data_IF_159334002431
#
_entry.id   IF_159334002431
#
_cell.length_a   1.000
_cell.length_b   1.000
_cell.length_c   1.000
_cell.angle_alpha   90.00
_cell.angle_beta   90.00
_cell.angle_gamma   90.00
#
_symmetry.space_group_name_H-M   'P 1'
#
loop_
_entity.id
_entity.type
_entity.pdbx_description
1 polymer ?
#
# COMPACT_ATOMS: atom_id res chain seq x y z
N UNK A 1 -39.52 -23.75 -70.90
CA UNK A 1 -40.13 -23.74 -69.94
C UNK A 1 -39.44 -23.79 -68.53
N UNK A 2 -37.73 -23.35 -68.89
CA UNK A 2 -36.93 -24.17 -68.12
C UNK A 2 -36.05 -22.97 -67.45
N UNK A 3 -35.81 -21.72 -68.28
CA UNK A 3 -35.53 -20.52 -67.73
C UNK A 3 -35.93 -19.65 -66.69
N UNK A 4 -37.56 -19.52 -66.05
CA UNK A 4 -38.01 -18.86 -65.21
C UNK A 4 -37.96 -19.66 -63.89
N UNK A 5 -38.21 -21.00 -63.87
CA UNK A 5 -37.25 -21.64 -62.46
C UNK A 5 -36.07 -21.41 -61.80
N UNK A 6 -35.08 -21.45 -63.00
CA UNK A 6 -33.87 -21.05 -62.45
C UNK A 6 -33.71 -19.58 -61.95
N UNK A 7 -34.47 -18.33 -62.23
CA UNK A 7 -34.38 -16.88 -61.67
C UNK A 7 -35.13 -17.02 -60.72
N UNK A 8 -36.12 -17.53 -60.31
CA UNK A 8 -37.03 -17.58 -59.08
C UNK A 8 -36.08 -18.65 -57.97
N UNK A 9 -35.65 -19.42 -58.20
CA UNK A 9 -34.62 -20.31 -57.42
C UNK A 9 -33.42 -19.17 -56.42
N UNK A 10 -33.02 -18.46 -57.81
CA UNK A 10 -31.72 -17.45 -57.51
C UNK A 10 -32.23 -16.25 -56.44
N UNK A 11 -33.63 -15.60 -57.00
CA UNK A 11 -34.04 -14.56 -56.13
C UNK A 11 -34.29 -15.59 -54.80
N UNK A 12 -34.79 -16.86 -54.64
CA UNK A 12 -35.63 -17.12 -53.17
C UNK A 12 -33.92 -17.31 -52.30
N UNK A 13 -32.97 -17.60 -52.88
CA UNK A 13 -31.35 -18.01 -52.43
C UNK A 13 -30.92 -16.62 -51.96
N UNK A 14 -30.78 -15.33 -52.53
CA UNK A 14 -30.38 -14.13 -52.60
C UNK A 14 -31.51 -13.80 -51.42
N UNK A 15 -33.00 -13.64 -51.06
CA UNK A 15 -33.87 -13.56 -50.40
C UNK A 15 -33.52 -14.16 -49.44
N UNK A 16 -33.64 -15.44 -49.11
CA UNK A 16 -32.78 -15.81 -47.91
C UNK A 16 -31.48 -15.45 -47.29
N UNK A 17 -30.39 -15.39 -48.02
CA UNK A 17 -29.52 -15.12 -47.68
C UNK A 17 -29.46 -13.74 -46.93
N UNK A 18 -30.40 -12.65 -47.58
CA UNK A 18 -30.44 -11.23 -47.41
C UNK A 18 -31.18 -11.59 -45.64
N UNK A 19 -32.35 -12.28 -45.54
CA UNK A 19 -32.62 -12.51 -44.12
C UNK A 19 -31.82 -12.78 -43.36
N UNK A 20 -31.11 -13.82 -43.53
CA UNK A 20 -29.98 -14.21 -42.87
C UNK A 20 -28.85 -13.19 -42.36
N UNK A 21 -28.41 -12.53 -42.81
CA UNK A 21 -27.92 -11.08 -42.49
C UNK A 21 -28.44 -10.66 -41.82
N UNK A 22 -29.95 -10.10 -42.13
CA UNK A 22 -30.50 -9.06 -41.44
C UNK A 22 -30.98 -9.68 -39.67
N UNK A 23 -30.89 -10.94 -39.76
CA UNK A 23 -31.10 -11.34 -38.36
C UNK A 23 -29.72 -11.87 -37.56
N UNK A 24 -28.70 -11.94 -38.75
CA UNK A 24 -27.09 -11.28 -37.89
C UNK A 24 -27.14 -10.12 -37.34
N UNK A 25 -27.75 -9.28 -38.32
CA UNK A 25 -27.44 -7.89 -37.53
C UNK A 25 -28.17 -7.37 -36.88
N UNK A 26 -29.50 -8.39 -36.47
CA UNK A 26 -30.62 -7.79 -35.50
C UNK A 26 -29.46 -8.20 -33.90
N UNK A 27 -29.25 -9.44 -34.42
CA UNK A 27 -28.50 -10.23 -33.08
C UNK A 27 -27.34 -9.57 -32.81
N UNK A 28 -26.18 -8.92 -33.48
CA UNK A 28 -25.43 -7.84 -33.19
C UNK A 28 -26.01 -6.73 -32.69
N UNK A 29 -26.82 -6.20 -32.92
CA UNK A 29 -27.36 -4.76 -32.42
C UNK A 29 -28.18 -5.05 -30.92
N UNK A 30 -28.55 -6.21 -30.44
CA UNK A 30 -29.68 -6.52 -29.60
C UNK A 30 -28.47 -6.93 -28.52
N UNK A 31 -27.22 -7.44 -28.99
CA UNK A 31 -26.02 -7.73 -27.95
C UNK A 31 -25.22 -6.39 -27.92
N UNK A 32 -25.56 -5.12 -28.87
CA UNK A 32 -24.78 -3.93 -28.23
C UNK A 32 -26.07 -3.74 -27.21
N UNK A 33 -27.18 -3.52 -27.31
CA UNK A 33 -28.22 -3.10 -26.59
C UNK A 33 -28.28 -3.48 -25.17
N UNK A 34 -28.07 -4.47 -25.02
CA UNK A 34 -27.50 -5.22 -23.62
C UNK A 34 -26.00 -4.94 -22.96
N UNK A 35 -25.51 -4.59 -23.74
CA UNK A 35 -24.19 -3.98 -23.53
C UNK A 35 -23.82 -2.99 -22.73
N UNK A 36 -24.74 -1.89 -23.67
CA UNK A 36 -24.84 -0.18 -23.75
C UNK A 36 -26.06 -0.33 -22.57
N UNK A 37 -26.48 -1.05 -21.97
CA UNK A 37 -27.98 -1.05 -21.04
C UNK A 37 -26.56 -1.35 -19.92
N UNK A 38 -26.19 -2.26 -19.86
CA UNK A 38 -24.75 -2.87 -18.72
C UNK A 38 -24.19 -1.59 -18.32
N UNK A 39 -23.88 -0.33 -19.26
CA UNK A 39 -22.67 0.39 -19.67
C UNK A 39 -24.08 1.54 -18.66
N UNK A 40 -24.50 1.95 -19.21
CA UNK A 40 -26.24 2.79 -18.48
C UNK A 40 -26.28 2.58 -16.86
N UNK A 41 -26.50 1.44 -16.81
CA UNK A 41 -26.76 0.82 -15.07
C UNK A 41 -25.30 1.31 -14.21
N UNK A 42 -23.99 0.81 -14.88
CA UNK A 42 -22.93 1.14 -14.40
C UNK A 42 -22.50 2.62 -14.21
N UNK A 43 -22.56 3.38 -15.03
CA UNK A 43 -22.95 4.84 -15.14
C UNK A 43 -23.94 5.22 -13.74
N UNK A 44 -24.78 5.16 -14.15
CA UNK A 44 -26.08 5.10 -13.05
C UNK A 44 -25.92 5.09 -11.34
N UNK A 45 -25.13 3.87 -11.48
CA UNK A 45 -24.55 3.71 -10.02
C UNK A 45 -23.07 4.40 -9.59
N UNK A 46 -22.42 4.80 -10.31
CA UNK A 46 -21.44 5.70 -10.60
C UNK A 46 -21.55 7.13 -10.23
N UNK A 47 -22.93 7.52 -10.72
CA UNK A 47 -23.16 8.47 -10.44
C UNK A 47 -23.67 9.26 -9.15
N UNK A 48 -24.30 7.85 -8.75
CA UNK A 48 -24.76 7.88 -7.57
C UNK A 48 -24.28 8.28 -6.05
N UNK A 49 -22.81 7.20 -6.83
CA UNK A 49 -21.95 7.41 -5.80
C UNK A 49 -21.17 8.31 -5.71
N UNK A 50 -20.70 9.42 -7.04
CA UNK A 50 -20.25 10.61 -6.66
C UNK A 50 -21.02 11.28 -6.24
N UNK A 51 -22.48 11.20 -6.40
CA UNK A 51 -23.18 12.52 -5.85
C UNK A 51 -23.37 12.10 -4.36
N UNK A 52 -23.49 10.91 -3.88
CA UNK A 52 -23.34 10.63 -2.14
C UNK A 52 -22.07 11.36 -1.84
N UNK A 53 -20.64 11.05 -2.34
CA UNK A 53 -19.66 11.29 -1.95
C UNK A 53 -19.43 13.08 -2.18
N UNK A 54 -20.22 13.23 -3.41
CA UNK A 54 -19.77 14.75 -3.14
C UNK A 54 -21.13 15.75 -2.23
N UNK A 55 -21.96 14.79 -1.83
CA UNK A 55 -22.76 15.56 -0.34
C UNK A 55 -21.73 14.99 0.57
N UNK A 56 -21.03 14.19 0.92
CA UNK A 56 -20.09 14.47 2.65
C UNK A 56 -19.30 15.15 2.09
N UNK A 57 -18.61 15.29 0.75
CA UNK A 57 -17.45 16.43 0.63
C UNK A 57 -18.23 17.58 0.95
N UNK A 58 -19.05 17.84 0.32
CA UNK A 58 -20.16 19.08 0.52
C UNK A 58 -20.03 19.52 2.19
N UNK A 59 -20.65 18.54 2.42
CA UNK A 59 -20.42 18.29 4.49
C UNK A 59 -19.79 18.53 5.28
N UNK A 60 -18.36 18.06 4.49
CA UNK A 60 -17.05 18.55 5.28
C UNK A 60 -16.46 19.19 5.23
N UNK A 61 -16.57 19.68 3.60
CA UNK A 61 -16.50 21.36 3.76
C UNK A 61 -16.98 22.62 4.55
N UNK A 62 -18.45 22.35 4.34
CA UNK A 62 -19.15 23.00 5.31
C UNK A 62 -18.24 23.34 6.76
N UNK A 63 -18.19 21.62 7.39
CA UNK A 63 -17.64 21.56 8.90
C UNK A 63 -16.64 22.18 8.86
N UNK A 64 -15.66 21.83 7.67
CA UNK A 64 -14.04 22.77 7.90
C UNK A 64 -14.31 24.22 7.62
N UNK A 65 -15.01 24.71 6.94
CA UNK A 65 -15.06 26.42 7.22
C UNK A 65 -15.62 26.77 7.86
N UNK A 66 -16.84 25.98 8.89
CA UNK A 66 -17.01 26.64 9.83
C UNK A 66 -16.07 26.44 11.13
N UNK A 67 -15.25 25.56 11.36
CA UNK A 67 -14.46 25.28 12.36
C UNK A 67 -13.09 26.50 11.94
N UNK A 68 -12.95 26.65 10.28
CA UNK A 68 -11.98 27.37 10.18
C UNK A 68 -12.53 29.19 10.18
N UNK A 69 -13.59 29.49 10.56
CA UNK A 69 -13.79 30.44 11.16
C UNK A 69 -13.77 30.56 12.28
N UNK A 70 -14.50 29.50 13.12
CA UNK A 70 -14.12 29.54 14.79
C UNK A 70 -12.75 29.84 15.07
N UNK A 71 -11.75 28.87 14.02
CA UNK A 71 -10.07 29.12 14.17
C UNK A 71 -9.86 30.42 14.05
N UNK A 72 -9.95 31.36 13.08
CA UNK A 72 -9.78 32.43 12.54
C UNK A 72 -10.28 33.46 13.50
N UNK A 73 -11.43 33.12 14.00
CA UNK A 73 -11.77 34.00 15.24
C UNK A 73 -11.01 33.81 16.52
N UNK A 74 -10.70 32.87 16.82
CA UNK A 74 -9.66 32.17 17.74
C UNK A 74 -7.99 32.98 17.96
N UNK A 75 -7.71 32.92 16.09
CA UNK A 75 -6.30 33.16 15.64
C UNK A 75 -6.52 34.69 15.52
N UNK A 76 -7.66 35.74 15.67
CA UNK A 76 -7.55 36.76 15.90
C UNK A 76 -7.52 37.42 16.91
N UNK A 77 -7.94 36.74 17.94
CA UNK A 77 -7.91 36.54 19.65
C UNK A 77 -7.04 36.22 20.17
N UNK A 78 -6.36 35.44 19.68
CA UNK A 78 -4.61 34.91 20.08
C UNK A 78 -3.90 35.92 19.01
N UNK A 79 -3.92 36.62 18.44
CA UNK A 79 -3.47 37.68 17.48
C UNK A 79 -3.22 38.90 18.57
N UNK A 80 -4.57 39.36 18.75
CA UNK A 80 -4.69 40.49 19.72
C UNK A 80 -4.17 40.37 20.85
N UNK A 81 -3.93 39.02 21.66
CA UNK A 81 -3.98 38.76 22.78
C UNK A 81 -2.19 38.67 22.90
N UNK A 82 -1.67 37.94 21.77
CA UNK A 82 -0.07 38.01 21.54
C UNK A 82 0.34 39.77 21.01
N UNK A 83 -0.69 40.27 20.82
CA UNK A 83 0.17 41.50 20.51
C UNK A 83 -0.09 42.64 21.86
N UNK A 84 -1.04 42.59 22.94
CA UNK A 84 -0.86 42.84 23.72
C UNK A 84 -0.12 42.10 24.87
N UNK A 85 0.37 40.86 24.66
CA UNK A 85 1.95 40.13 25.21
C UNK A 85 3.07 40.74 25.20
N UNK A 86 2.93 41.08 23.51
CA UNK A 86 4.35 41.30 22.91
C UNK A 86 4.52 43.10 23.66
N UNK A 87 3.55 43.75 23.29
CA UNK A 87 3.36 45.77 23.96
C UNK A 87 4.13 45.31 25.59
N UNK A 88 3.58 43.72 26.04
CA UNK A 88 3.86 44.13 28.08
C UNK A 88 5.40 43.56 27.67
N UNK A 89 6.16 42.75 26.75
CA UNK A 89 7.24 41.80 26.73
C UNK A 89 8.08 43.07 26.26
N UNK A 90 7.89 43.72 25.29
CA UNK A 90 8.78 44.92 24.94
C UNK A 90 9.36 46.10 25.96
N UNK A 91 8.42 45.77 27.18
CA UNK A 91 8.49 46.59 28.22
C UNK A 91 9.32 45.41 29.42
N UNK A 92 9.67 44.97 28.71
CA UNK A 92 10.47 43.50 29.97
C UNK A 92 11.59 43.07 28.90
N UNK A 93 12.23 43.48 28.51
CA UNK A 93 13.42 42.73 27.40
C UNK A 93 13.42 41.87 27.87
N UNK A 94 14.13 41.03 26.52
CA UNK A 94 15.17 40.00 26.14
C UNK A 94 15.23 38.38 26.16
N UNK A 95 13.40 37.45 26.34
CA UNK A 95 13.33 36.53 25.83
C UNK A 95 12.45 35.92 24.58
N UNK A 96 12.69 36.72 23.42
CA UNK A 96 12.34 36.49 22.26
C UNK A 96 12.54 35.02 21.85
N UNK A 97 14.45 34.74 22.04
CA UNK A 97 14.89 33.47 21.08
C UNK A 97 14.64 32.46 21.82
N UNK A 98 13.76 32.31 22.90
CA UNK A 98 13.93 30.98 23.86
C UNK A 98 12.01 30.15 23.54
N UNK A 99 11.30 31.24 23.51
CA UNK A 99 9.82 30.90 22.38
C UNK A 99 10.15 29.95 21.38
N UNK A 100 10.90 30.57 20.22
CA UNK A 100 11.02 30.70 18.88
C UNK A 100 11.64 28.57 19.04
N UNK A 101 12.99 28.43 20.34
CA UNK A 101 13.33 27.61 20.02
C UNK A 101 12.54 26.30 20.83
N UNK A 102 12.06 26.86 21.73
CA UNK A 102 11.15 25.63 22.26
C UNK A 102 9.92 25.55 21.27
N UNK A 103 8.86 26.10 20.54
CA UNK A 103 8.25 25.85 19.81
C UNK A 103 8.71 24.58 18.81
N UNK A 104 9.94 25.26 18.41
CA UNK A 104 10.44 24.65 16.82
C UNK A 104 11.06 22.95 17.55
N UNK A 105 11.13 23.19 18.50
CA UNK A 105 11.50 21.93 19.52
C UNK A 105 10.45 20.54 19.65
N UNK A 106 9.36 21.87 19.94
CA UNK A 106 8.26 21.03 20.45
C UNK A 106 7.13 20.33 19.02
N UNK A 107 7.76 20.89 17.73
CA UNK A 107 7.11 20.83 16.97
C UNK A 107 7.87 19.52 16.16
N UNK A 108 9.12 19.63 16.12
CA UNK A 108 9.73 18.32 15.56
C UNK A 108 9.80 17.40 16.79
N UNK A 109 9.51 17.35 18.10
CA UNK A 109 9.15 16.55 18.71
C UNK A 109 7.41 15.55 18.16
N UNK A 110 6.68 16.93 18.26
CA UNK A 110 5.56 15.82 17.82
C UNK A 110 5.50 14.98 16.45
N UNK A 111 6.66 15.67 15.41
CA UNK A 111 6.70 15.07 14.05
C UNK A 111 7.18 14.14 14.28
N UNK A 112 8.07 13.86 15.17
CA UNK A 112 8.99 12.47 16.01
C UNK A 112 7.63 11.15 16.21
N UNK A 113 7.20 11.68 16.79
CA UNK A 113 5.85 10.80 17.70
C UNK A 113 4.88 9.91 16.62
N UNK A 114 5.16 9.67 15.49
CA UNK A 114 4.61 8.36 14.69
C UNK A 114 5.76 7.87 14.28
N UNK A 115 6.19 7.23 14.78
CA UNK A 115 6.87 6.06 14.27
C UNK A 115 6.09 4.59 13.85
N UNK A 116 5.01 4.48 15.09
CA UNK A 116 4.20 3.48 14.53
C UNK A 116 3.38 3.16 13.76
N UNK A 117 2.92 2.18 12.97
CA UNK A 117 2.28 1.78 12.06
C UNK A 117 0.55 1.51 12.88
N UNK A 118 -0.67 2.46 12.75
CA UNK A 118 -2.06 2.25 13.07
C UNK A 118 -2.45 0.99 13.61
N UNK A 119 -2.30 0.12 12.51
CA UNK A 119 -2.95 -0.88 11.91
C UNK A 119 -2.59 -2.38 12.83
N UNK A 120 -1.26 -2.00 12.54
CA UNK A 120 -0.30 -3.68 13.15
C UNK A 120 0.62 -3.10 14.38
N UNK A 121 0.43 -2.12 15.17
CA UNK A 121 1.18 -1.35 15.93
C UNK A 121 2.59 -2.06 15.90
N UNK A 122 3.43 -2.32 14.89
CA UNK A 122 4.68 -2.43 14.56
C UNK A 122 5.08 -0.77 14.11
N UNK A 123 6.71 -1.13 13.58
CA UNK A 123 7.15 0.86 13.14
C UNK A 123 6.57 0.70 11.62
N UNK A 124 6.38 1.76 11.14
CA UNK A 124 5.85 2.33 10.31
C UNK A 124 7.16 2.67 9.33
N UNK A 125 6.50 3.33 8.11
CA UNK A 125 7.47 3.47 6.60
C UNK A 125 8.61 4.00 7.05
N UNK A 126 8.19 5.55 8.31
CA UNK A 126 9.13 6.47 7.95
C UNK A 126 10.18 6.05 9.30
N UNK A 127 9.49 5.09 10.46
CA UNK A 127 10.70 4.67 11.31
C UNK A 127 11.61 3.94 10.67
N UNK A 128 11.00 3.02 9.33
CA UNK A 128 11.76 2.07 8.71
C UNK A 128 12.82 2.75 8.35
N UNK A 129 12.68 4.01 7.09
CA UNK A 129 13.41 4.82 6.39
C UNK A 129 14.56 5.24 7.12
N UNK A 130 14.34 5.97 8.65
CA UNK A 130 15.06 6.56 9.24
C UNK A 130 16.00 5.48 9.86
N UNK A 131 15.91 3.93 10.33
CA UNK A 131 16.55 3.07 10.97
C UNK A 131 17.57 2.32 10.15
N UNK A 132 17.32 2.41 9.16
CA UNK A 132 17.84 2.02 8.15
C UNK A 132 19.02 2.77 7.87
N UNK A 133 18.81 3.93 7.76
CA UNK A 133 19.95 4.91 7.27
C UNK A 133 21.08 4.82 8.48
N UNK A 134 20.29 4.69 9.91
CA UNK A 134 21.00 4.61 11.15
C UNK A 134 22.19 4.08 11.16
N UNK A 135 21.02 2.48 10.26
CA UNK A 135 22.17 1.41 10.49
C UNK A 135 23.02 0.73 9.42
N UNK A 136 22.81 1.71 8.39
CA UNK A 136 23.61 1.94 6.93
C UNK A 136 25.35 2.50 7.33
N UNK A 137 24.87 3.53 8.03
CA UNK A 137 25.95 4.48 8.44
C UNK A 137 26.80 3.88 9.88
N UNK A 138 26.16 3.03 10.91
CA UNK A 138 26.54 2.22 11.72
C UNK A 138 27.30 1.27 10.96
N UNK A 139 26.79 0.37 10.64
CA UNK A 139 27.57 -0.75 9.52
C UNK A 139 28.76 -0.64 8.90
N UNK A 140 28.65 1.01 8.25
CA UNK A 140 29.66 0.76 7.51
C UNK A 140 31.02 1.26 7.87
N UNK A 141 30.54 2.08 9.48
CA UNK A 141 32.07 2.26 10.44
C UNK A 141 32.17 1.26 10.72
N UNK A 142 30.79 0.53 11.49
CA UNK A 142 31.74 -0.86 12.02
C UNK A 142 32.35 -2.22 11.86
N UNK A 143 32.08 -2.43 9.95
CA UNK A 143 32.58 -3.29 9.06
C UNK A 143 31.67 -4.23 9.07
N UNK A 144 30.89 -3.82 9.57
CA UNK A 144 29.51 -5.27 9.64
C UNK A 144 28.26 -5.13 8.93
N UNK A 145 27.82 -6.58 8.38
CA UNK A 145 26.75 -6.81 7.66
C UNK A 145 25.25 -6.09 8.12
N UNK A 146 24.72 -5.95 6.98
CA UNK A 146 23.52 -5.52 6.94
C UNK A 146 22.46 -5.94 6.14
N UNK A 147 21.49 -6.84 6.53
CA UNK A 147 21.13 -7.76 5.79
C UNK A 147 19.40 -6.60 5.82
N UNK A 148 18.66 -6.75 4.96
CA UNK A 148 16.87 -6.28 4.54
C UNK A 148 16.56 -7.76 4.11
N UNK A 149 14.78 -7.44 4.83
CA UNK A 149 13.87 -8.85 4.13
C UNK A 149 12.90 -7.76 3.50
N UNK A 150 12.36 -8.07 2.57
CA UNK A 150 10.95 -7.18 1.94
C UNK A 150 10.27 -8.25 1.71
N UNK A 151 8.78 -8.28 2.59
CA UNK A 151 8.16 -9.34 2.58
C UNK A 151 6.64 -9.00 2.46
N UNK A 152 5.93 -9.64 0.91
CA UNK A 152 4.42 -9.23 0.94
C UNK A 152 3.67 -10.14 0.97
N UNK A 153 2.26 -10.20 1.20
CA UNK A 153 1.23 -11.13 1.03
C UNK A 153 0.56 -11.33 -0.21
N UNK A 154 1.10 -12.63 -0.17
CA UNK A 154 0.37 -12.98 -1.41
C UNK A 154 -0.65 -13.06 -1.79
N UNK A 155 -1.08 -12.68 -2.92
CA UNK A 155 -2.39 -12.25 -3.42
C UNK A 155 -3.13 -11.56 -2.11
N UNK A 156 -2.70 -10.25 -1.88
CA UNK A 156 -3.36 -9.60 -0.67
C UNK A 156 -4.95 -9.15 -1.04
N UNK A 157 -4.74 -8.67 -2.22
CA UNK A 157 -5.83 -7.93 -2.51
C UNK A 157 -7.22 -9.15 -3.00
N UNK A 158 -7.22 -10.37 -3.53
CA UNK A 158 -7.86 -10.86 -3.78
C UNK A 158 -8.32 -11.74 -2.67
N UNK A 159 -7.75 -11.86 -1.37
CA UNK A 159 -8.26 -12.27 0.27
C UNK A 159 -9.02 -10.83 0.41
N UNK A 160 -9.04 -9.80 0.45
CA UNK A 160 -9.96 -8.57 0.35
C UNK A 160 -11.03 -8.69 -0.45
N UNK A 161 -10.91 -8.75 -1.42
CA UNK A 161 -12.09 -8.96 -2.43
C UNK A 161 -12.86 -10.42 -2.17
N UNK A 162 -12.41 -11.27 -0.86
CA UNK A 162 -13.41 -12.59 -0.89
C UNK A 162 -13.61 -12.41 0.72
N UNK A 163 -13.06 -11.76 1.23
CA UNK A 163 -13.35 -11.66 2.79
C UNK A 163 -13.56 -10.48 3.17
N UNK A 164 -13.60 -9.43 2.50
CA UNK A 164 -13.82 -8.03 2.82
C UNK A 164 -12.74 -7.65 3.73
N UNK A 165 -12.52 -6.26 3.75
CA UNK A 165 -11.23 -5.29 4.56
C UNK A 165 -11.26 -5.68 5.66
N UNK A 166 -12.29 -5.55 6.75
CA UNK A 166 -11.73 -6.21 8.17
C UNK A 166 -11.48 -7.45 8.39
N UNK A 167 -11.65 -8.47 7.42
CA UNK A 167 -10.64 -9.99 7.36
C UNK A 167 -9.54 -9.64 7.26
N UNK A 168 -9.18 -8.13 6.05
CA UNK A 168 -8.14 -8.21 5.59
C UNK A 168 -6.87 -7.27 6.97
N UNK A 169 -7.44 -6.74 7.41
CA UNK A 169 -6.43 -6.11 9.12
C UNK A 169 -6.93 -7.04 9.97
N UNK A 170 -7.78 -7.66 10.15
CA UNK A 170 -7.15 -9.18 11.14
C UNK A 170 -5.77 -10.11 10.47
N UNK A 171 -6.16 -10.28 8.85
CA UNK A 171 -4.94 -11.06 8.66
C UNK A 171 -3.52 -10.14 8.58
N UNK A 172 -3.62 -8.98 8.46
CA UNK A 172 -2.32 -8.04 8.23
C UNK A 172 -1.69 -7.96 10.05
N UNK A 173 -2.73 -7.70 10.79
CA UNK A 173 -2.46 -7.73 12.38
C UNK A 173 -1.50 -8.65 12.71
N UNK A 174 -2.01 -10.13 12.19
CA UNK A 174 -1.25 -11.68 12.45
C UNK A 174 -0.34 -11.77 11.82
N UNK A 175 0.38 -11.35 10.45
CA UNK A 175 1.31 -11.34 9.48
C UNK A 175 2.47 -10.25 10.78
N UNK A 176 1.95 -9.54 10.60
CA UNK A 176 3.14 -8.32 11.70
C UNK A 176 3.72 -8.89 12.74
N UNK A 177 2.22 -9.84 13.41
CA UNK A 177 2.81 -10.19 15.05
C UNK A 177 3.79 -11.57 15.27
N UNK A 178 3.41 -12.39 13.37
CA UNK A 178 4.18 -13.35 13.91
C UNK A 178 5.92 -13.20 12.87
N UNK A 179 5.90 -11.95 12.04
CA UNK A 179 7.22 -11.40 11.73
C UNK A 179 8.10 -11.11 12.73
N UNK A 180 7.44 -9.97 13.57
CA UNK A 180 7.67 -9.66 14.89
C UNK A 180 8.14 -10.71 15.68
N UNK A 181 7.65 -12.04 15.77
CA UNK A 181 7.78 -13.20 16.53
C UNK A 181 9.18 -13.66 16.45
N UNK A 182 9.42 -13.92 14.79
CA UNK A 182 10.37 -14.37 14.40
C UNK A 182 11.72 -13.61 14.56
N UNK A 183 11.69 -12.47 14.59
CA UNK A 183 12.73 -11.29 14.64
C UNK A 183 13.11 -11.12 16.02
N UNK A 184 14.36 -11.91 16.64
CA UNK A 184 14.32 -12.28 18.58
C UNK A 184 15.17 -11.25 19.07
N UNK A 185 16.11 -10.50 17.86
CA UNK A 185 17.04 -9.48 18.99
C UNK A 185 16.59 -8.18 18.89
N UNK A 186 16.91 -7.22 20.27
CA UNK A 186 16.65 -5.95 19.93
C UNK A 186 17.12 -5.26 19.04
N UNK A 187 18.12 -5.28 18.26
CA UNK A 187 18.71 -4.76 17.09
C UNK A 187 17.78 -5.03 15.62
N UNK A 188 17.45 -6.13 15.79
CA UNK A 188 16.32 -6.10 14.36
C UNK A 188 15.13 -5.75 14.43
N UNK A 189 14.74 -4.88 13.44
CA UNK A 189 13.21 -3.56 13.49
C UNK A 189 12.71 -4.71 12.33
N UNK A 190 11.11 -4.35 12.47
CA UNK A 190 9.96 -5.04 11.60
C UNK A 190 9.22 -3.69 11.55
N UNK A 191 9.11 -3.41 10.17
CA UNK A 191 8.02 -2.09 9.74
C UNK A 191 6.93 -2.74 8.66
N UNK A 192 5.71 -1.85 9.14
CA UNK A 192 4.69 -1.85 7.71
C UNK A 192 5.34 -0.96 6.65
N UNK A 193 6.05 -1.56 5.34
CA UNK A 193 6.35 -0.58 4.64
C UNK A 193 5.25 0.06 3.71
N UNK A 194 4.31 -1.03 3.45
CA UNK A 194 3.10 -0.27 2.96
C UNK A 194 2.21 -1.39 2.51
N UNK A 195 0.99 -0.72 2.91
CA UNK A 195 0.09 -2.06 2.26
C UNK A 195 -0.13 -3.29 2.69
N UNK A 196 0.13 -4.72 2.11
CA UNK A 196 0.34 -5.31 2.65
C UNK A 196 2.24 -6.10 2.53
N UNK A 197 2.77 -4.57 2.56
CA UNK A 197 4.18 -5.13 2.40
C UNK A 197 4.99 -4.66 3.56
N UNK A 198 5.73 -5.36 3.82
CA UNK A 198 6.88 -5.58 5.38
C UNK A 198 8.11 -5.21 5.13
N UNK A 199 8.88 -4.86 6.33
CA UNK A 199 10.67 -4.84 5.92
C UNK A 199 10.76 -5.41 7.38
N UNK A 200 11.60 -5.60 7.40
CA UNK A 200 13.00 -6.12 8.34
C UNK A 200 14.22 -5.99 8.11
N UNK A 201 14.29 -4.68 9.42
CA UNK A 201 16.51 -4.64 8.84
C UNK A 201 16.86 -5.22 10.19
N UNK A 202 17.81 -6.23 9.74
CA UNK A 202 18.78 -7.17 10.57
C UNK A 202 20.13 -6.97 10.58
N UNK A 203 21.01 -5.72 11.70
CA UNK A 203 22.26 -5.41 11.54
C UNK A 203 22.41 -6.43 11.89
N UNK A 204 23.88 -6.39 11.44
CA UNK A 204 25.19 -7.86 11.70
C UNK A 204 24.52 -9.33 11.54
N UNK A 205 24.13 -9.19 10.53
CA UNK A 205 23.64 -10.57 10.09
C UNK A 205 23.98 -10.54 8.44
N UNK A 206 24.44 -11.65 8.22
CA UNK A 206 25.03 -12.34 7.04
C UNK A 206 23.85 -12.92 6.18
N UNK A 207 24.12 -13.25 5.34
CA UNK A 207 23.17 -14.19 4.14
C UNK A 207 22.26 -14.89 4.92
N UNK A 208 23.59 -16.06 5.17
CA UNK A 208 22.81 -17.63 5.42
C UNK A 208 21.42 -17.17 7.08
N UNK A 209 22.21 -16.41 8.01
CA UNK A 209 21.29 -15.90 9.03
C UNK A 209 19.90 -15.01 8.37
N UNK A 210 20.27 -14.24 7.93
CA UNK A 210 18.95 -13.43 6.56
C UNK A 210 18.32 -14.33 6.20
N UNK A 211 18.73 -15.33 5.65
CA UNK A 211 17.91 -16.97 4.18
C UNK A 211 17.06 -17.16 5.70
N UNK A 212 18.00 -17.77 6.88
CA UNK A 212 17.02 -18.36 7.84
C UNK A 212 15.98 -17.51 8.14
N UNK A 213 15.86 -16.11 8.76
CA UNK A 213 14.84 -15.94 9.56
C UNK A 213 13.75 -15.68 8.43
N UNK A 214 14.20 -15.26 7.45
CA UNK A 214 13.37 -15.26 5.93
C UNK A 214 12.28 -16.78 5.66
N UNK A 215 12.46 -17.41 5.39
CA UNK A 215 12.26 -18.78 5.73
C UNK A 215 11.46 -19.42 6.58
N UNK A 216 12.08 -19.19 8.10
CA UNK A 216 11.66 -19.00 9.24
C UNK A 216 9.88 -18.30 9.30
N UNK A 217 9.70 -16.72 8.91
CA UNK A 217 8.64 -16.10 8.05
C UNK A 217 7.74 -16.74 7.69
N UNK A 218 8.19 -17.35 6.17
CA UNK A 218 7.50 -18.12 5.29
C UNK A 218 6.57 -18.87 6.17
N UNK A 219 7.74 -20.02 6.94
CA UNK A 219 7.15 -21.22 7.77
C UNK A 219 6.02 -21.00 8.59
N UNK A 220 5.96 -19.61 9.26
CA UNK A 220 5.63 -19.57 10.94
C UNK A 220 3.95 -18.64 9.96
N UNK A 221 3.79 -17.85 9.12
CA UNK A 221 3.00 -17.68 8.06
C UNK A 221 1.72 -18.37 7.77
N UNK A 222 2.68 -19.73 7.03
CA UNK A 222 2.03 -20.98 6.56
C UNK A 222 1.38 -21.46 7.71
N UNK A 223 1.87 -21.74 8.94
CA UNK A 223 1.26 -22.48 10.00
C UNK A 223 0.03 -21.72 10.69
N UNK A 224 -0.28 -20.19 10.72
CA UNK A 224 -1.13 -19.66 11.25
C UNK A 224 -2.26 -20.46 10.43
N UNK A 225 -2.27 -20.73 9.86
CA UNK A 225 -3.04 -21.30 8.59
C UNK A 225 -4.62 -20.44 8.71
N UNK A 226 -4.48 -19.73 8.26
CA UNK A 226 -5.06 -18.21 7.99
C UNK A 226 -6.15 -18.59 6.70
N UNK A 227 -7.46 -19.33 6.58
CA UNK A 227 -7.53 -19.83 5.08
C UNK A 227 -7.82 -18.75 3.92
N UNK A 228 -7.28 -18.95 2.67
CA UNK A 228 -6.88 -18.12 1.71
C UNK A 228 -7.40 -19.25 0.05
N UNK A 229 -8.60 -18.98 0.51
CA UNK A 229 -9.45 -20.09 -0.80
C UNK A 229 -8.94 -19.40 -2.37
N UNK A 230 -9.13 -17.96 -2.27
CA UNK A 230 -8.59 -17.51 -3.76
C UNK A 230 -7.13 -17.74 -3.83
N UNK A 231 -6.41 -17.95 -3.07
CA UNK A 231 -5.22 -17.97 -3.25
C UNK A 231 -4.07 -18.68 -4.71
N UNK A 232 -3.89 -18.29 -5.36
CA UNK A 232 -3.45 -19.73 -6.48
C UNK A 232 -2.14 -20.28 -5.98
N UNK A 233 -1.23 -20.36 -4.95
CA UNK A 233 -0.15 -20.65 -3.98
C UNK A 233 -0.69 -22.25 -3.51
N UNK A 234 -1.50 -21.79 -2.08
CA UNK A 234 -2.05 -22.76 -1.66
C UNK A 234 -3.53 -21.94 -0.58
N UNK A 235 -4.13 -22.78 -0.15
CA UNK A 235 -6.18 -22.79 0.83
C UNK A 235 -5.39 -21.49 2.10
N UNK A 236 -4.13 -21.61 2.40
CA UNK A 236 -3.91 -20.56 3.54
C UNK A 236 -3.43 -18.91 2.94
N UNK A 237 -2.86 -17.83 3.88
CA UNK A 237 -2.15 -16.86 3.46
C UNK A 237 -0.63 -17.09 3.69
N UNK A 238 0.18 -16.82 2.25
CA UNK A 238 1.44 -16.92 2.26
C UNK A 238 2.03 -15.57 2.19
N UNK A 239 3.41 -15.67 2.59
CA UNK A 239 4.18 -14.35 2.50
C UNK A 239 5.13 -14.71 1.02
N UNK A 240 5.63 -14.08 0.28
CA UNK A 240 6.85 -14.25 -0.35
C UNK A 240 8.15 -12.86 0.11
N UNK A 241 9.21 -13.23 0.15
CA UNK A 241 10.17 -12.77 0.99
C UNK A 241 11.36 -12.55 -0.14
N UNK A 242 11.87 -10.86 -0.29
CA UNK A 242 12.80 -10.65 -0.78
C UNK A 242 13.94 -10.62 -0.04
N UNK A 243 15.13 -11.36 -0.10
CA UNK A 243 16.52 -11.11 0.58
C UNK A 243 17.35 -10.04 -0.15
N UNK A 244 18.27 -8.94 0.93
CA UNK A 244 19.46 -8.93 0.53
C UNK A 244 20.49 -8.28 1.42
N UNK A 245 21.79 -8.70 1.41
CA UNK A 245 22.64 -8.34 2.23
C UNK A 245 23.97 -7.97 1.90
N UNK A 246 24.27 -6.71 2.50
CA UNK A 246 25.62 -5.88 2.34
C UNK A 246 26.60 -5.73 3.46
N UNK A 247 28.01 -4.89 2.83
CA UNK A 247 28.85 -5.07 3.80
C UNK A 247 28.23 -2.68 3.43
N UNK A 248 27.69 -2.43 3.75
CA UNK A 248 27.61 -1.27 3.66
C UNK A 248 29.05 -0.11 3.34
N UNK A 249 29.03 0.66 2.29
CA UNK A 249 30.04 1.42 2.27
C UNK A 249 29.63 2.87 2.02
N UNK A 250 30.87 3.81 2.22
CA UNK A 250 30.28 5.06 2.30
C UNK A 250 29.69 6.02 1.25
N UNK A 251 30.28 5.55 0.15
CA UNK A 251 30.06 5.59 -1.02
C UNK A 251 29.00 5.24 -2.06
N UNK A 252 27.89 4.68 -1.33
CA UNK A 252 26.98 3.40 -1.73
C UNK A 252 25.67 4.33 -1.09
N UNK A 253 24.70 4.59 -1.61
CA UNK A 253 23.18 4.64 -0.64
C UNK A 253 22.78 3.05 0.18
N UNK A 254 21.72 3.61 0.95
CA UNK A 254 20.95 2.51 1.96
C UNK A 254 20.22 2.19 0.76
N UNK A 255 19.47 2.85 -0.03
CA UNK A 255 18.52 2.44 -0.81
C UNK A 255 18.90 1.54 -1.92
N UNK A 256 20.33 1.04 -2.32
CA UNK A 256 21.01 0.23 -3.56
C UNK A 256 20.53 -1.28 -2.32
N UNK A 257 20.39 -1.34 -1.18
CA UNK A 257 20.06 -2.76 -0.39
C UNK A 257 18.24 -2.59 -0.37
N UNK A 258 17.37 -1.95 -0.41
CA UNK A 258 15.89 -1.83 -0.66
C UNK A 258 15.85 -2.59 -2.22
N UNK A 259 16.65 -1.67 -3.36
CA UNK A 259 16.14 -2.43 -4.49
C UNK A 259 17.24 -3.70 -5.11
N UNK A 260 18.11 -4.32 -4.16
CA UNK A 260 18.28 -5.25 -4.54
C UNK A 260 17.44 -6.52 -3.65
N UNK A 261 16.51 -6.04 -2.31
CA UNK A 261 15.59 -7.17 -2.06
C UNK A 261 14.54 -6.74 -2.37
N UNK A 262 14.07 -5.99 -2.80
CA UNK A 262 12.90 -5.85 -4.24
C UNK A 262 13.06 -6.92 -5.33
N UNK A 263 14.15 -6.74 -5.80
CA UNK A 263 14.29 -7.65 -7.08
C UNK A 263 14.33 -9.39 -6.29
N UNK A 264 14.77 -9.76 -5.24
CA UNK A 264 14.36 -10.94 -4.63
C UNK A 264 13.19 -10.95 -4.45
N UNK A 265 12.13 -10.08 -3.97
CA UNK A 265 10.68 -10.26 -3.63
C UNK A 265 9.99 -10.38 -4.99
N UNK A 266 10.54 -9.30 -6.23
CA UNK A 266 10.14 -10.09 -7.61
C UNK A 266 10.08 -11.43 -8.00
N UNK A 267 11.41 -11.73 -7.45
CA UNK A 267 12.08 -13.17 -7.99
C UNK A 267 11.47 -14.24 -7.06
N UNK A 268 10.58 -14.31 -5.89
CA UNK A 268 9.91 -14.77 -4.62
C UNK A 268 8.84 -15.27 -6.30
N UNK A 269 7.88 -13.95 -6.43
CA UNK A 269 6.67 -13.84 -6.90
C UNK A 269 6.43 -14.95 -8.04
N UNK A 270 7.66 -14.49 -8.93
CA UNK A 270 7.70 -15.37 -10.48
C UNK A 270 8.48 -16.67 -10.11
N UNK A 271 8.76 -17.20 -8.91
CA UNK A 271 9.07 -18.71 -8.98
C UNK A 271 8.20 -19.49 -8.25
N UNK A 272 6.84 -18.62 -8.18
CA UNK A 272 5.52 -19.15 -7.79
C UNK A 272 5.06 -19.02 -6.11
N UNK A 273 5.82 -17.80 -5.68
CA UNK A 273 5.54 -17.53 -4.34
C UNK A 273 5.74 -18.08 -3.05
N UNK A 274 5.21 -17.79 -2.19
CA UNK A 274 5.38 -18.68 -0.61
C UNK A 274 6.64 -19.33 -0.67
N UNK A 275 7.61 -18.38 -0.46
CA UNK A 275 9.03 -18.45 -0.59
C UNK A 275 10.55 -17.14 -0.19
N UNK A 276 11.22 -17.72 0.12
CA UNK A 276 12.17 -16.52 0.60
C UNK A 276 13.49 -16.66 -0.46
N UNK A 277 13.67 -15.58 -1.29
CA UNK A 277 14.58 -15.45 -2.24
C UNK A 277 15.83 -14.48 -1.93
N UNK A 278 17.24 -14.71 -2.02
CA UNK A 278 18.47 -14.02 -1.80
C UNK A 278 18.36 -13.29 -3.70
N UNK A 279 18.83 -12.14 -3.42
CA UNK A 279 19.66 -11.71 -4.46
C UNK A 279 20.62 -11.47 -4.73
N UNK A 280 21.48 -11.92 -5.54
CA UNK A 280 22.91 -11.80 -5.36
C UNK A 280 23.33 -11.52 -6.49
N UNK A 281 23.05 -9.84 -6.91
CA UNK A 281 23.05 -9.29 -7.85
C UNK A 281 24.20 -8.09 -7.09
#
# INVERSE_FOLDING_TARGET
MEPENHQIVTNEKLFLAKVERLEQEIQLLQAQCISLKELLNTKTIHEEQLSQANYRLQTEILDRQQTETALRLLLDRLSSEKNDLEIILDTTTSHSDTIEALLYDRALSLAREVTIDGLTQISNRRAFDQRLEQEWQRSSREHMPLSLLLCDVDFFKRYNDRYGHPAGDDCLRAVAKTIETCTRRPADMVARYGGEEFAVILPNTLKEGATFIAEEVCHAIAALNIPHESSFVKKCVSVSVGISTTMPDRNVHARSLIESADKGLYLAKNQGRDRAVFNSD
#
